data_IF_211724519797
#
_entry.id   IF_211724519797
#
_cell.length_a   1.000
_cell.length_b   1.000
_cell.length_c   1.000
_cell.angle_alpha   90.00
_cell.angle_beta   90.00
_cell.angle_gamma   90.00
#
_symmetry.space_group_name_H-M   'P 1'
#
loop_
_entity.id
_entity.type
_entity.pdbx_description
1 polymer ?
#
# COMPACT_ATOMS: atom_id res chain seq x y z
N UNK A 1 -14.46 20.31 1.39
CA UNK A 1 -14.71 18.99 2.58
C UNK A 1 -14.34 17.36 2.19
N UNK A 2 -14.26 16.45 3.25
CA UNK A 2 -14.43 15.06 2.78
C UNK A 2 -14.80 14.80 4.40
N UNK A 3 -16.02 13.88 4.40
CA UNK A 3 -16.53 13.25 5.54
C UNK A 3 -16.02 11.42 5.36
N UNK A 4 -15.12 11.64 6.25
CA UNK A 4 -14.77 10.11 6.58
C UNK A 4 -15.29 9.47 7.67
N UNK A 5 -16.47 8.27 7.81
CA UNK A 5 -16.44 7.28 8.89
C UNK A 5 -15.98 6.06 8.57
N UNK A 6 -15.34 5.42 9.68
CA UNK A 6 -15.41 3.77 9.71
C UNK A 6 -14.27 3.26 8.35
N UNK A 7 -13.29 3.94 8.18
CA UNK A 7 -12.36 4.40 7.18
C UNK A 7 -12.93 4.59 5.61
N UNK A 8 -14.33 5.12 5.16
CA UNK A 8 -14.94 5.04 3.77
C UNK A 8 -15.36 6.52 4.01
N UNK A 9 -14.88 7.26 2.90
CA UNK A 9 -15.66 8.64 2.49
C UNK A 9 -17.03 8.38 2.71
N UNK A 10 -17.72 9.15 3.21
CA UNK A 10 -19.45 8.97 3.08
C UNK A 10 -19.75 10.30 2.44
N UNK A 11 -18.75 11.45 2.53
CA UNK A 11 -20.00 12.74 1.66
C UNK A 11 -18.04 13.42 1.22
N UNK A 12 -18.33 14.23 0.37
CA UNK A 12 -17.66 15.22 -0.26
C UNK A 12 -18.81 16.58 -0.49
N UNK A 13 -18.32 17.82 0.10
CA UNK A 13 -18.94 19.16 -0.42
C UNK A 13 -18.73 20.04 0.94
N UNK A 14 -19.34 21.17 0.79
CA UNK A 14 -18.79 22.23 1.43
C UNK A 14 -19.25 22.64 2.57
N UNK A 15 -18.71 23.06 3.82
CA UNK A 15 -18.79 23.53 5.08
C UNK A 15 -19.36 22.13 5.64
N UNK A 16 -18.69 21.53 5.92
CA UNK A 16 -19.13 19.17 6.34
C UNK A 16 -18.80 19.83 7.89
N UNK A 17 -19.36 18.93 9.01
CA UNK A 17 -19.09 19.08 9.96
C UNK A 17 -18.44 18.31 10.38
N UNK A 18 -17.88 17.71 11.85
CA UNK A 18 -17.36 16.55 12.83
C UNK A 18 -16.88 16.79 13.76
N UNK A 19 -16.75 15.60 14.86
CA UNK A 19 -16.21 15.60 15.82
C UNK A 19 -14.80 15.67 15.47
N UNK A 20 -13.92 15.18 14.60
CA UNK A 20 -12.56 15.42 14.49
C UNK A 20 -12.47 16.06 13.27
N UNK A 21 -11.26 16.84 13.16
CA UNK A 21 -11.11 18.06 11.95
C UNK A 21 -10.19 18.67 11.76
N UNK A 22 -9.53 17.82 10.57
CA UNK A 22 -7.94 17.94 10.52
C UNK A 22 -8.15 19.37 9.21
N UNK A 23 -7.44 20.22 9.33
CA UNK A 23 -7.15 21.33 9.02
C UNK A 23 -6.49 21.18 7.24
N UNK A 24 -6.80 21.32 6.14
CA UNK A 24 -6.05 20.82 5.38
C UNK A 24 -6.08 22.20 4.44
N UNK A 25 -6.33 23.73 4.62
CA UNK A 25 -6.07 24.81 4.12
C UNK A 25 -4.67 24.80 3.47
N UNK A 26 -5.09 25.30 1.85
CA UNK A 26 -3.82 25.62 1.13
C UNK A 26 -3.13 24.50 0.67
N UNK A 27 -3.72 23.86 1.11
CA UNK A 27 -3.34 22.15 0.44
C UNK A 27 -4.16 21.70 -0.34
N UNK A 28 -3.68 20.90 -1.17
CA UNK A 28 -4.61 19.97 -2.33
C UNK A 28 -4.75 18.74 -1.75
N UNK A 29 -6.12 18.17 -1.97
CA UNK A 29 -6.40 16.98 -1.29
C UNK A 29 -6.42 15.93 -2.18
N UNK A 30 -5.63 14.77 -2.55
CA UNK A 30 -5.88 13.84 -3.36
C UNK A 30 -6.35 12.60 -3.24
N UNK A 31 -6.76 11.66 -3.53
CA UNK A 31 -6.78 9.82 -3.17
C UNK A 31 -5.34 9.98 -3.35
N UNK A 32 -4.87 8.97 -2.55
CA UNK A 32 -3.50 8.16 -2.51
C UNK A 32 -3.28 7.57 -3.85
N UNK A 33 -1.82 7.90 -4.44
CA UNK A 33 -1.26 7.23 -4.93
C UNK A 33 -1.37 5.43 -5.47
N UNK A 34 -1.65 4.96 -6.12
CA UNK A 34 -1.76 3.33 -6.31
C UNK A 34 -0.26 3.52 -7.40
N UNK A 35 1.34 2.55 -7.39
CA UNK A 35 2.00 2.42 -7.91
C UNK A 35 2.23 0.86 -8.41
N UNK A 36 1.41 0.59 -10.06
CA UNK A 36 1.84 -0.96 -10.41
C UNK A 36 2.38 -1.19 -10.85
N UNK A 37 3.98 -1.02 -10.43
CA UNK A 37 5.27 -1.90 -10.91
C UNK A 37 6.49 -1.39 -9.67
N UNK A 38 6.37 -1.92 -8.72
CA UNK A 38 7.17 -1.77 -7.40
C UNK A 38 8.15 -3.71 -7.58
N UNK A 39 9.07 -3.37 -7.31
CA UNK A 39 9.96 -4.23 -6.58
C UNK A 39 10.53 -3.96 -5.75
N UNK A 40 11.07 -4.82 -4.87
CA UNK A 40 11.72 -4.94 -3.53
C UNK A 40 13.32 -4.23 -3.92
N UNK A 41 13.93 -3.56 -3.28
CA UNK A 41 15.20 -3.31 -2.51
C UNK A 41 16.39 -4.79 -3.23
N UNK A 42 17.20 -4.70 -4.42
CA UNK A 42 17.92 -5.89 -5.07
C UNK A 42 17.30 -6.77 -5.39
N UNK A 43 15.65 -6.67 -5.23
CA UNK A 43 14.27 -7.45 -5.91
C UNK A 43 14.63 -9.20 -5.14
N UNK A 44 14.68 -8.82 -3.21
CA UNK A 44 15.06 -9.66 -2.58
C UNK A 44 14.06 -9.54 -1.36
N UNK A 45 13.65 -10.84 -0.77
CA UNK A 45 12.64 -10.68 -0.14
C UNK A 45 13.15 -10.62 1.17
N UNK A 46 13.23 -9.51 2.38
CA UNK A 46 13.63 -9.57 3.36
C UNK A 46 12.33 -8.36 4.21
N UNK A 47 12.32 -8.90 5.64
CA UNK A 47 11.20 -8.23 6.08
C UNK A 47 11.81 -6.40 6.09
N UNK A 48 12.90 -6.26 6.24
CA UNK A 48 13.35 -5.30 6.20
C UNK A 48 13.03 -4.24 4.92
N UNK A 49 13.69 -5.26 4.05
CA UNK A 49 13.20 -4.26 2.65
C UNK A 49 11.85 -4.07 2.50
N UNK A 50 10.93 -4.99 3.05
CA UNK A 50 9.42 -4.67 2.87
C UNK A 50 9.15 -3.53 3.58
N UNK A 51 9.92 -3.53 5.16
CA UNK A 51 9.59 -2.35 5.71
C UNK A 51 9.98 -0.70 5.32
N UNK A 52 11.09 -1.19 4.58
CA UNK A 52 11.80 -0.13 4.05
C UNK A 52 10.70 0.54 2.86
N UNK A 53 10.16 -0.32 1.94
CA UNK A 53 9.68 -0.34 1.26
C UNK A 53 7.93 0.77 1.40
N UNK A 54 7.02 -0.20 2.27
CA UNK A 54 6.06 0.82 3.14
C UNK A 54 6.19 1.91 3.74
N UNK A 55 7.77 2.05 4.12
CA UNK A 55 7.81 3.57 4.65
C UNK A 55 7.59 4.66 3.78
N UNK A 56 8.35 4.67 2.74
CA UNK A 56 8.90 5.23 1.56
C UNK A 56 7.71 5.37 0.85
N UNK A 57 6.82 4.44 0.45
CA UNK A 57 6.08 4.65 -0.33
C UNK A 57 4.77 5.79 0.51
N UNK A 58 4.37 5.50 2.20
CA UNK A 58 3.98 6.29 2.43
C UNK A 58 4.12 7.71 2.98
N UNK A 59 5.50 8.08 3.19
CA UNK A 59 5.95 9.11 2.65
C UNK A 59 5.39 9.76 1.34
N UNK A 60 5.48 9.48 0.40
CA UNK A 60 5.41 9.45 -0.71
C UNK A 60 3.78 9.71 -1.15
N UNK A 61 3.02 9.56 -0.02
CA UNK A 61 1.53 9.30 -0.46
C UNK A 61 0.99 8.46 -1.19
N UNK A 62 1.97 7.43 -1.27
CA UNK A 62 1.05 5.60 -1.99
C UNK A 62 0.70 5.29 -0.70
N UNK A 63 -0.38 4.64 -1.21
CA UNK A 63 -1.15 3.60 -0.01
C UNK A 63 -1.58 2.09 -0.40
N UNK A 64 -1.22 2.40 -1.64
CA UNK A 64 -1.63 0.74 -2.82
C UNK A 64 -0.47 0.63 -3.86
N UNK A 65 0.01 -0.74 -3.66
CA UNK A 65 1.27 -1.18 -4.28
C UNK A 65 0.92 -2.58 -5.06
N UNK A 66 1.47 -2.48 -6.62
CA UNK A 66 1.08 -3.82 -6.92
C UNK A 66 2.76 -4.75 -7.04
N UNK A 67 3.73 -4.93 -6.00
CA UNK A 67 4.60 -6.36 -5.67
C UNK A 67 4.81 -7.01 -7.13
N UNK A 68 5.86 -6.57 -7.57
CA UNK A 68 6.52 -7.48 -8.98
C UNK A 68 6.68 -8.97 -8.10
N UNK A 69 6.37 -9.99 -8.46
CA UNK A 69 6.66 -11.42 -8.34
C UNK A 69 8.11 -11.91 -8.98
N UNK A 70 9.37 -11.57 -8.66
CA UNK A 70 10.48 -11.98 -9.19
C UNK A 70 11.34 -12.73 -8.07
N UNK A 71 10.61 -13.18 -6.95
CA UNK A 71 10.80 -14.27 -6.00
C UNK A 71 11.02 -15.77 -5.87
N UNK A 72 12.06 -16.57 -5.64
CA UNK A 72 12.19 -17.70 -5.73
C UNK A 72 11.51 -18.24 -4.31
N UNK A 73 10.46 -18.17 -3.97
CA UNK A 73 9.66 -18.71 -2.31
C UNK A 73 9.83 -20.47 -2.30
N UNK A 74 9.74 -21.04 -1.19
CA UNK A 74 9.36 -22.08 -1.43
C UNK A 74 8.38 -22.26 -0.69
N UNK A 75 7.59 -23.25 -0.04
CA UNK A 75 6.06 -23.63 0.17
C UNK A 75 6.05 -22.45 1.88
N UNK A 76 7.05 -22.44 2.58
CA UNK A 76 6.82 -22.04 3.93
C UNK A 76 7.34 -20.85 3.56
N UNK A 77 8.39 -19.78 2.98
CA UNK A 77 8.64 -18.78 3.01
C UNK A 77 7.84 -17.45 2.13
N UNK A 78 6.52 -18.74 0.98
CA UNK A 78 5.68 -17.94 0.75
C UNK A 78 4.35 -17.68 1.66
N UNK A 79 4.46 -18.62 2.78
CA UNK A 79 3.58 -18.40 3.44
C UNK A 79 3.36 -17.28 4.37
N UNK A 80 4.92 -17.14 4.86
CA UNK A 80 5.54 -16.11 5.74
C UNK A 80 5.51 -15.03 5.27
N UNK A 81 5.46 -14.89 3.67
CA UNK A 81 5.37 -13.23 2.55
C UNK A 81 3.97 -12.75 2.99
N UNK A 82 2.98 -14.18 2.35
CA UNK A 82 1.14 -13.76 2.69
C UNK A 82 0.95 -12.99 4.03
N UNK A 83 1.60 -13.63 5.10
CA UNK A 83 1.33 -13.50 6.42
C UNK A 83 2.22 -11.85 6.92
N UNK A 84 2.86 -11.78 6.58
CA UNK A 84 3.72 -10.37 6.36
C UNK A 84 3.09 -9.27 5.43
N UNK A 85 2.35 -9.73 4.42
CA UNK A 85 1.28 -8.53 3.56
C UNK A 85 0.26 -8.52 3.98
N UNK A 86 -0.53 -8.96 4.79
CA UNK A 86 -1.44 -9.17 5.37
C UNK A 86 -1.58 -7.64 6.89
N UNK A 87 -0.01 -7.79 7.45
CA UNK A 87 -0.07 -6.89 8.37
C UNK A 87 0.44 -5.56 8.13
N UNK A 88 0.44 -5.13 7.05
CA UNK A 88 1.18 -3.62 6.37
C UNK A 88 0.25 -2.69 7.12
N UNK A 89 0.53 -1.41 6.98
CA UNK A 89 -0.26 -0.23 7.27
C UNK A 89 -0.90 0.13 5.33
N UNK A 90 -0.48 -0.58 4.13
CA UNK A 90 -0.84 -0.25 3.00
C UNK A 90 -1.05 -1.49 2.16
N UNK A 91 -2.13 -1.23 1.30
CA UNK A 91 -2.47 -2.36 0.52
C UNK A 91 -1.21 -3.06 -0.05
N UNK A 92 -0.80 -4.21 0.24
CA UNK A 92 -0.03 -4.69 -0.95
C UNK A 92 -0.60 -5.90 -1.81
N UNK A 93 -0.74 -5.79 -3.39
CA UNK A 93 -1.29 -6.82 -4.19
C UNK A 93 0.21 -7.24 -5.03
N UNK A 94 0.52 -8.56 -4.17
CA UNK A 94 1.47 -9.41 -4.84
C UNK A 94 0.46 -10.22 -6.29
N UNK A 95 1.71 -9.70 -7.51
CA UNK A 95 1.78 -9.91 -8.69
C UNK A 95 1.91 -11.95 -8.36
N UNK A 96 1.80 -13.18 -9.74
CA UNK A 96 2.18 -13.97 -9.36
C UNK A 96 2.46 -14.48 -11.09
N UNK A 97 3.95 -15.09 -10.73
CA UNK A 97 4.26 -15.27 -11.89
C UNK A 97 4.15 -16.55 -12.31
N UNK A 98 3.07 -17.12 -12.96
CA UNK A 98 2.55 -18.49 -14.12
C UNK A 98 4.11 -18.79 -14.68
N UNK A 99 4.43 -20.30 -14.14
CA UNK A 99 5.86 -20.60 -14.82
C UNK A 99 5.64 -20.81 -16.28
N UNK A 100 6.17 -19.93 -16.76
CA UNK A 100 6.58 -20.31 -18.25
C UNK A 100 7.15 -21.40 -18.52
N UNK A 101 6.25 -22.28 -19.11
CA UNK A 101 6.94 -23.61 -19.42
C UNK A 101 8.20 -23.90 -20.71
N UNK A 102 9.12 -23.62 -20.10
CA UNK A 102 10.12 -23.66 -21.36
C UNK A 102 10.63 -25.69 -20.77
#
# INVERSE_FOLDING_TARGET
DIEIKEGKITNIGSNLQGEEILDAKGMTLLPSFVDLCVSLKNDKFSLANLELLENECLKGGISSIVLRDCMDFDEESFALFLQNLAQRKMQIFSSVRVKDTN
#
